data_IF_011318280522
#
_entry.id   IF_011318280522
#
_cell.length_a   1.000
_cell.length_b   1.000
_cell.length_c   1.000
_cell.angle_alpha   90.00
_cell.angle_beta   90.00
_cell.angle_gamma   90.00
#
_symmetry.space_group_name_H-M   'P 1'
#
loop_
_entity.id
_entity.type
_entity.pdbx_description
1 polymer ?
#
# COMPACT_ATOMS: atom_id res chain seq x y z
N UNK A 1 5.69 -34.45 -1.33
CA UNK A 1 5.48 -32.77 -2.10
C UNK A 1 6.40 -33.02 -3.50
N UNK A 2 5.32 -32.01 -4.48
CA UNK A 2 6.45 -32.17 -5.75
C UNK A 2 6.77 -30.93 -5.92
N UNK A 3 7.78 -30.93 -6.89
CA UNK A 3 8.62 -30.11 -7.57
C UNK A 3 7.82 -28.15 -7.70
N UNK A 4 6.76 -28.77 -7.71
CA UNK A 4 5.40 -27.34 -8.15
C UNK A 4 4.89 -26.51 -6.46
N UNK A 5 4.88 -27.66 -5.79
CA UNK A 5 4.20 -27.49 -3.94
C UNK A 5 5.80 -26.77 -3.67
N UNK A 6 6.78 -27.02 -3.35
CA UNK A 6 8.02 -26.40 -2.92
C UNK A 6 8.78 -25.42 -3.69
N UNK A 7 8.21 -25.12 -5.24
CA UNK A 7 8.16 -23.30 -5.52
C UNK A 7 7.16 -22.71 -5.06
N UNK A 8 5.95 -22.95 -5.01
CA UNK A 8 5.30 -22.71 -4.88
C UNK A 8 5.31 -21.73 -3.33
N UNK A 9 5.56 -22.70 -2.19
CA UNK A 9 5.99 -22.47 -0.59
C UNK A 9 7.03 -21.13 -0.63
N UNK A 10 8.16 -21.54 -1.37
CA UNK A 10 9.15 -20.86 -1.51
C UNK A 10 8.72 -18.84 -2.53
N UNK A 11 7.77 -19.33 -2.95
CA UNK A 11 7.43 -18.12 -3.73
C UNK A 11 6.48 -17.05 -2.72
N UNK A 12 5.68 -17.85 -1.67
CA UNK A 12 4.83 -17.24 -0.79
C UNK A 12 5.69 -17.09 0.32
N UNK A 13 7.02 -17.53 0.83
CA UNK A 13 7.91 -16.97 1.49
C UNK A 13 8.48 -15.84 1.09
N UNK A 14 8.46 -15.55 0.06
CA UNK A 14 9.04 -14.61 -0.92
C UNK A 14 8.50 -13.03 -0.47
N UNK A 15 7.10 -13.80 -0.85
CA UNK A 15 5.97 -12.39 -0.52
C UNK A 15 6.32 -12.07 0.95
N UNK A 16 5.97 -12.65 1.58
CA UNK A 16 5.46 -12.82 3.23
C UNK A 16 7.10 -11.95 3.33
N UNK A 17 7.98 -12.35 3.19
CA UNK A 17 9.65 -11.18 3.66
C UNK A 17 9.33 -10.07 3.08
N UNK A 18 8.80 -9.74 1.49
CA UNK A 18 8.53 -8.69 1.23
C UNK A 18 7.36 -7.74 1.62
N UNK A 19 6.62 -7.91 2.05
CA UNK A 19 5.25 -7.34 2.59
C UNK A 19 5.13 -7.40 3.77
N UNK A 20 5.24 -8.42 4.94
CA UNK A 20 5.07 -8.70 6.40
C UNK A 20 6.25 -8.46 7.19
N UNK A 21 7.61 -8.33 6.74
CA UNK A 21 9.28 -8.15 7.23
C UNK A 21 9.36 -9.59 7.97
N UNK A 22 9.44 -10.35 6.90
CA UNK A 22 10.15 -11.81 7.10
C UNK A 22 11.72 -11.57 7.26
N UNK A 23 12.36 -12.95 7.09
CA UNK A 23 13.55 -13.37 6.92
C UNK A 23 13.71 -13.87 5.44
N UNK A 24 15.01 -13.17 4.61
CA UNK A 24 15.04 -13.57 3.51
C UNK A 24 14.58 -15.37 3.15
N UNK A 25 14.15 -15.55 2.08
CA UNK A 25 14.06 -17.27 2.00
C UNK A 25 15.55 -17.78 1.60
N UNK A 26 15.68 -18.99 1.68
CA UNK A 26 17.31 -19.77 1.24
C UNK A 26 17.69 -19.43 -0.18
N UNK A 27 18.70 -18.69 -0.61
CA UNK A 27 19.13 -18.44 -1.65
C UNK A 27 18.94 -16.79 -2.38
N UNK A 28 18.52 -16.26 -1.21
CA UNK A 28 17.55 -14.80 -1.71
C UNK A 28 18.96 -13.59 -0.32
N UNK A 29 19.51 -12.94 -1.22
CA UNK A 29 20.52 -11.51 -0.45
C UNK A 29 19.62 -10.92 0.38
N UNK A 30 19.38 -11.07 1.23
CA UNK A 30 19.03 -10.10 2.80
C UNK A 30 19.17 -8.75 2.46
N UNK A 31 20.10 -7.84 2.18
CA UNK A 31 19.66 -6.93 1.77
C UNK A 31 19.02 -6.29 0.60
N UNK A 32 19.07 -7.36 -0.71
CA UNK A 32 18.11 -6.72 -1.93
C UNK A 32 16.93 -6.86 -1.23
N UNK A 33 16.05 -7.84 -0.66
CA UNK A 33 15.14 -7.85 -0.03
C UNK A 33 14.57 -7.11 1.26
N UNK A 34 15.16 -6.61 1.52
CA UNK A 34 15.36 -5.32 2.85
C UNK A 34 15.24 -4.18 1.73
N UNK A 35 15.91 -3.94 0.58
CA UNK A 35 15.90 -2.65 -0.40
C UNK A 35 14.54 -2.87 -1.66
N UNK A 36 13.81 -3.76 -1.42
CA UNK A 36 13.10 -4.20 -2.42
C UNK A 36 11.61 -4.13 -1.22
N UNK A 37 11.79 -4.41 -0.14
CA UNK A 37 10.51 -4.29 0.58
C UNK A 37 10.80 -2.57 1.11
N UNK A 38 11.69 -1.66 1.45
CA UNK A 38 11.95 -0.45 1.59
C UNK A 38 11.17 -0.06 0.30
N UNK A 39 11.27 -0.20 -0.80
CA UNK A 39 10.68 0.43 -2.07
C UNK A 39 9.18 0.13 -2.25
N UNK A 40 8.93 -0.96 -1.70
CA UNK A 40 7.49 -1.65 -1.82
C UNK A 40 6.85 -0.57 -0.92
N UNK A 41 7.17 -0.12 0.29
CA UNK A 41 6.89 0.67 1.41
C UNK A 41 6.40 2.12 0.69
N UNK A 42 7.55 2.76 0.30
CA UNK A 42 7.47 3.68 -0.99
C UNK A 42 6.13 4.01 -1.88
N UNK A 43 6.46 3.16 -2.82
CA UNK A 43 5.46 2.59 -3.39
C UNK A 43 3.89 2.52 -2.90
N UNK A 44 3.97 2.54 -1.54
CA UNK A 44 2.50 2.06 -1.19
C UNK A 44 1.78 3.98 -0.16
N UNK A 45 2.99 4.67 -0.18
CA UNK A 45 3.04 5.91 0.73
C UNK A 45 2.65 7.00 -1.03
N UNK A 46 3.17 6.59 -2.12
CA UNK A 46 2.82 7.23 -3.26
C UNK A 46 1.66 6.93 -3.41
N UNK A 47 1.19 5.63 -3.86
CA UNK A 47 -0.45 5.32 -4.07
C UNK A 47 -1.36 6.18 -3.09
N UNK A 48 -1.07 6.01 -1.75
CA UNK A 48 -1.91 6.98 -0.90
C UNK A 48 -1.87 8.81 -1.33
N UNK A 49 -0.26 9.04 -1.52
CA UNK A 49 -0.45 10.25 -2.00
C UNK A 49 -1.58 10.83 -3.31
N UNK A 50 -1.85 9.93 -4.13
CA UNK A 50 -2.18 9.95 -5.62
C UNK A 50 -3.15 9.59 -5.42
N UNK A 51 -4.22 8.65 -4.66
CA UNK A 51 -5.40 8.29 -4.30
C UNK A 51 -6.38 9.00 -3.27
N UNK A 52 -5.58 10.01 -2.38
CA UNK A 52 -6.03 10.73 -1.67
C UNK A 52 -5.08 12.11 -0.92
N UNK A 53 -4.89 13.05 -2.06
CA UNK A 53 -3.70 14.09 -1.81
C UNK A 53 -4.37 14.77 -0.65
N UNK A 54 -5.81 14.53 -0.36
CA UNK A 54 -5.91 15.71 0.68
C UNK A 54 -5.58 15.21 2.65
N UNK A 55 -5.02 13.83 2.54
CA UNK A 55 -4.90 13.23 2.92
C UNK A 55 -3.26 13.50 3.85
N UNK A 56 -2.15 13.64 2.63
CA UNK A 56 -0.86 14.65 2.96
C UNK A 56 -1.31 15.72 3.28
N UNK A 57 -1.61 16.58 2.88
CA UNK A 57 -2.41 17.87 3.04
C UNK A 57 -2.59 18.06 4.07
N UNK A 58 -3.43 17.25 5.00
CA UNK A 58 -4.09 17.53 6.42
C UNK A 58 -2.72 17.27 7.17
N UNK A 59 -2.21 16.07 7.11
CA UNK A 59 -1.47 15.31 8.15
C UNK A 59 0.23 16.57 7.80
N UNK A 60 0.47 16.95 7.05
CA UNK A 60 1.54 18.15 6.73
C UNK A 60 3.13 17.16 6.41
N UNK A 61 4.06 17.76 7.38
CA UNK A 61 5.61 17.09 7.90
C UNK A 61 5.62 16.04 8.41
N UNK A 62 3.86 16.07 9.53
CA UNK A 62 4.15 14.44 9.97
C UNK A 62 3.66 13.16 9.48
N UNK A 63 2.87 13.74 7.81
CA UNK A 63 2.43 12.89 6.96
C UNK A 63 3.64 11.37 6.94
N UNK A 64 4.88 11.57 6.72
CA UNK A 64 5.87 10.32 6.58
C UNK A 64 6.24 8.88 7.52
N UNK A 65 5.84 10.37 8.44
CA UNK A 65 5.83 9.25 9.83
C UNK A 65 5.12 8.67 10.24
N UNK A 66 3.69 9.36 10.32
CA UNK A 66 2.32 8.52 10.65
C UNK A 66 1.68 7.85 9.43
N UNK A 67 2.84 7.92 7.96
CA UNK A 67 2.13 6.62 7.36
C UNK A 67 3.28 5.55 7.57
N UNK A 68 4.57 5.91 7.88
CA UNK A 68 5.32 4.55 8.69
C UNK A 68 4.94 3.76 9.75
N UNK A 69 4.37 4.34 10.70
CA UNK A 69 3.65 3.92 11.62
C UNK A 69 2.55 3.01 11.68
N UNK A 70 1.09 3.67 10.77
CA UNK A 70 0.71 2.67 10.22
C UNK A 70 0.72 1.80 9.44
N UNK A 71 2.00 1.54 8.70
CA UNK A 71 2.20 0.41 7.27
C UNK A 71 2.78 -0.18 8.19
N UNK A 72 3.57 -0.23 9.10
CA UNK A 72 3.93 -1.67 10.04
C UNK A 72 3.26 -2.30 10.91
N UNK A 73 1.79 -1.45 11.23
CA UNK A 73 0.75 -2.26 11.56
C UNK A 73 -0.10 -3.38 10.74
N UNK A 74 -0.25 -2.30 9.26
CA UNK A 74 -1.03 -3.02 8.60
C UNK A 74 -0.08 -3.43 7.25
N UNK A 75 0.82 -4.54 7.28
CA UNK A 75 0.83 -5.19 6.11
C UNK A 75 0.42 -4.94 5.03
N UNK A 76 0.81 -5.29 3.40
CA UNK A 76 0.20 -5.04 2.61
C UNK A 76 -0.89 -6.64 2.17
N UNK A 77 -2.02 -6.44 2.35
CA UNK A 77 -2.57 -7.76 1.56
C UNK A 77 -2.90 -7.88 -0.12
N UNK A 78 -2.72 -8.86 -0.34
CA UNK A 78 -2.96 -9.52 -1.66
C UNK A 78 -3.74 -8.79 -2.79
N UNK A 79 -5.00 -8.11 -2.29
CA UNK A 79 -6.08 -7.71 -2.70
C UNK A 79 -6.15 -6.11 -2.18
N UNK A 80 -4.95 -5.14 -1.31
CA UNK A 80 -4.92 -4.00 -1.19
C UNK A 80 -4.64 -3.38 -2.61
N UNK A 81 -5.17 -2.05 -2.93
CA UNK A 81 -5.09 -1.21 -3.53
C UNK A 81 -5.29 0.28 -3.11
N UNK A 82 -4.54 0.94 -3.78
CA UNK A 82 -4.26 2.46 -3.85
C UNK A 82 -5.42 2.73 -2.76
N UNK A 83 -6.59 2.94 -3.44
CA UNK A 83 -7.73 3.71 -2.78
C UNK A 83 -8.09 2.71 -1.44
N UNK A 84 -7.94 1.18 -1.74
CA UNK A 84 -8.56 0.88 -0.04
C UNK A 84 -7.48 1.38 0.71
N UNK A 85 -6.23 1.11 0.15
CA UNK A 85 -5.04 1.63 1.45
C UNK A 85 -5.06 3.23 1.81
N UNK A 86 -5.67 3.73 0.68
CA UNK A 86 -5.98 5.26 1.16
C UNK A 86 -7.09 5.88 2.06
N UNK A 87 -8.22 5.05 1.89
CA UNK A 87 -9.01 5.03 3.18
C UNK A 87 -9.09 4.85 4.03
N UNK A 88 -8.49 3.13 4.17
CA UNK A 88 -7.93 2.60 5.66
C UNK A 88 -7.05 3.68 6.67
N UNK A 89 -6.52 4.19 6.04
CA UNK A 89 -5.09 5.25 6.38
C UNK A 89 -5.49 6.38 6.96
N UNK A 90 -6.54 7.05 5.98
CA UNK A 90 -7.11 8.25 6.28
C UNK A 90 -8.19 8.06 7.63
N UNK A 91 -9.23 6.97 7.42
CA UNK A 91 -10.13 6.12 8.67
C UNK A 91 -9.41 6.18 9.84
N UNK A 92 -7.51 5.65 10.25
CA UNK A 92 -7.07 5.40 11.05
C UNK A 92 -6.43 6.76 11.31
N UNK A 93 -5.42 7.68 10.33
CA UNK A 93 -4.35 8.85 11.18
C UNK A 93 -5.61 10.40 11.11
N UNK A 94 -6.82 10.71 10.07
CA UNK A 94 -8.01 11.65 10.41
C UNK A 94 -9.03 11.71 11.92
N UNK A 95 -9.25 12.49 12.13
CA UNK A 95 -10.33 12.47 13.30
C UNK A 95 -11.82 12.52 12.39
N UNK A 96 -12.51 11.52 13.02
CA UNK A 96 -14.07 11.30 12.23
C UNK A 96 -14.75 12.30 11.84
N UNK A 97 -14.49 13.79 12.13
CA UNK A 97 -15.13 15.43 11.93
C UNK A 97 -14.42 15.58 10.62
N UNK A 98 -14.20 14.65 9.66
CA UNK A 98 -13.36 15.61 8.64
C UNK A 98 -14.70 14.66 7.13
N UNK A 99 -15.18 13.49 7.86
CA UNK A 99 -15.38 12.88 6.79
C UNK A 99 -16.86 12.39 5.83
N UNK A 100 -17.31 13.49 6.24
CA UNK A 100 -18.95 13.51 5.31
C UNK A 100 -18.69 14.31 3.87
N UNK A 101 -17.91 15.08 3.64
CA UNK A 101 -17.92 15.97 2.25
C UNK A 101 -16.80 15.34 0.94
N UNK A 102 -15.67 14.60 1.73
CA UNK A 102 -14.24 14.61 0.92
C UNK A 102 -14.32 13.25 0.18
N UNK A 103 -15.13 12.11 0.53
CA UNK A 103 -15.50 10.67 -0.45
C UNK A 103 -16.55 10.66 -1.37
N UNK A 104 -16.02 10.88 -2.79
CA UNK A 104 -16.48 10.39 -3.94
C UNK A 104 -16.04 9.31 -4.47
N UNK A 105 -16.19 7.91 -4.53
CA UNK A 105 -16.18 7.11 -5.82
C UNK A 105 -15.75 7.83 -6.92
N UNK A 106 -14.83 7.51 -7.38
CA UNK A 106 -14.40 8.21 -9.04
C UNK A 106 -15.03 7.22 -10.18
N UNK A 107 -16.78 7.67 -10.27
CA UNK A 107 -17.13 7.40 -11.30
C UNK A 107 -17.53 8.29 -11.90
N UNK A 108 -16.66 8.79 -12.80
CA UNK A 108 -16.54 9.33 -14.44
C UNK A 108 -15.54 9.65 -15.65
N UNK A 109 -15.23 8.52 -15.29
CA UNK A 109 -14.08 9.10 -16.64
C UNK A 109 -14.40 8.26 -17.89
N UNK A 110 -16.00 8.88 -17.99
CA UNK A 110 -16.54 7.93 -19.09
C UNK A 110 -17.93 9.15 -19.83
N UNK A 111 -17.03 10.11 -19.99
CA UNK A 111 -18.26 11.69 -20.61
C UNK A 111 -17.14 12.69 -21.31
N UNK A 112 -16.64 12.26 -22.06
CA UNK A 112 -16.43 13.21 -23.22
C UNK A 112 -14.84 12.69 -24.15
N UNK A 113 -15.24 12.40 -25.08
CA UNK A 113 -14.78 12.46 -26.81
C UNK A 113 -15.76 11.47 -27.36
N UNK A 114 -16.66 12.07 -28.36
CA UNK A 114 -17.03 13.04 -29.04
C UNK A 114 -17.61 13.10 -30.29
N UNK A 115 -18.69 13.92 -30.41
CA UNK A 115 -19.72 14.28 -31.13
C UNK A 115 -18.91 14.82 -32.84
N UNK A 116 -19.01 14.74 -33.83
CA UNK A 116 -19.78 15.32 -34.48
C UNK A 116 -21.14 14.81 -34.55
#
# INVERSE_FOLDING_TARGET
MTARQDLAAAQEELVRALLAGGAAPPGFDAGRIQDQAHALLLKRRRGIERAAPEVPAALGEAFPTTFAEWASAHPPRTNSCSRTDAAAFAAWALPVRTSRRWWTPARKAAARSARP
#
